data_IF_245074908229
#
_entry.id   IF_245074908229
#
_cell.length_a   1.000
_cell.length_b   1.000
_cell.length_c   1.000
_cell.angle_alpha   90.00
_cell.angle_beta   90.00
_cell.angle_gamma   90.00
#
_symmetry.space_group_name_H-M   'P 1'
#
loop_
_entity.id
_entity.type
_entity.pdbx_description
1 polymer ?
#
# COMPACT_ATOMS: atom_id res chain seq x y z
N UNK A 1 37.94 -1.66 -37.59
CA UNK A 1 38.95 -1.57 -37.66
C UNK A 1 39.87 -2.29 -36.90
N UNK A 2 39.56 -1.47 -35.54
CA UNK A 2 40.02 -1.83 -34.25
C UNK A 2 39.49 -3.33 -33.65
N UNK A 3 38.34 -3.33 -33.84
CA UNK A 3 37.89 -5.30 -33.57
C UNK A 3 38.31 -6.09 -34.13
N UNK A 4 38.59 -5.72 -35.45
CA UNK A 4 39.26 -6.89 -36.02
C UNK A 4 40.86 -6.72 -36.02
N UNK A 5 41.42 -6.05 -35.77
CA UNK A 5 42.86 -6.18 -35.55
C UNK A 5 42.94 -6.89 -33.87
N UNK A 6 42.31 -6.36 -33.03
CA UNK A 6 42.19 -6.87 -31.94
C UNK A 6 41.97 -8.05 -32.08
N UNK A 7 41.30 -9.21 -32.83
CA UNK A 7 40.57 -10.15 -33.18
C UNK A 7 41.94 -11.30 -33.57
N UNK A 8 42.34 -10.32 -34.58
CA UNK A 8 43.59 -11.11 -35.35
C UNK A 8 44.98 -10.72 -34.32
N UNK A 9 44.86 -10.07 -33.46
CA UNK A 9 46.12 -10.11 -32.55
C UNK A 9 45.83 -11.48 -31.09
N UNK A 10 44.73 -11.34 -31.07
CA UNK A 10 44.47 -12.31 -30.17
C UNK A 10 44.52 -13.95 -30.66
N UNK A 11 44.27 -13.78 -31.78
CA UNK A 11 44.95 -15.32 -32.36
C UNK A 11 45.92 -15.85 -32.87
N UNK A 12 47.04 -14.27 -33.12
CA UNK A 12 48.01 -14.90 -33.78
C UNK A 12 49.07 -14.79 -32.44
N UNK A 13 48.81 -14.30 -31.47
CA UNK A 13 50.20 -14.13 -30.38
C UNK A 13 50.18 -15.69 -29.45
N UNK A 14 49.02 -16.17 -29.29
CA UNK A 14 49.11 -17.94 -29.11
C UNK A 14 49.74 -18.70 -30.11
N UNK A 15 49.05 -18.70 -31.33
CA UNK A 15 49.56 -19.51 -32.30
C UNK A 15 51.44 -18.65 -32.13
N UNK A 16 51.62 -17.99 -32.02
CA UNK A 16 53.34 -17.61 -32.25
C UNK A 16 53.69 -18.03 -30.69
N UNK A 17 53.28 -18.11 -29.93
CA UNK A 17 53.61 -18.35 -28.44
C UNK A 17 53.95 -20.06 -28.37
N UNK A 18 53.35 -20.66 -29.00
CA UNK A 18 53.13 -22.60 -29.54
C UNK A 18 54.19 -22.79 -29.74
N UNK A 19 54.46 -22.14 -31.52
CA UNK A 19 55.52 -22.40 -32.22
C UNK A 19 57.01 -22.29 -31.61
N UNK A 20 57.07 -21.05 -30.69
CA UNK A 20 58.19 -20.11 -29.94
C UNK A 20 58.70 -21.49 -29.04
N UNK A 21 57.28 -22.35 -28.42
CA UNK A 21 57.35 -23.34 -26.82
C UNK A 21 57.95 -24.27 -27.60
N UNK A 22 57.73 -25.12 -28.85
CA UNK A 22 57.90 -25.92 -29.67
C UNK A 22 59.58 -26.21 -30.36
N UNK A 23 59.40 -24.74 -30.53
CA UNK A 23 61.07 -24.72 -31.01
C UNK A 23 62.05 -25.02 -30.06
N UNK A 24 62.10 -23.83 -28.88
CA UNK A 24 62.84 -24.06 -27.83
C UNK A 24 62.86 -25.54 -27.52
N UNK A 25 61.39 -26.18 -27.04
CA UNK A 25 61.40 -27.78 -26.52
C UNK A 25 61.90 -28.48 -27.23
N UNK A 26 62.35 -28.42 -28.49
CA UNK A 26 63.18 -29.12 -29.40
C UNK A 26 64.83 -29.16 -29.36
N UNK A 27 65.10 -27.85 -29.33
CA UNK A 27 66.30 -27.52 -29.12
C UNK A 27 66.86 -28.08 -27.70
N UNK A 28 66.05 -27.90 -26.77
CA UNK A 28 66.72 -28.40 -25.55
C UNK A 28 66.60 -29.68 -25.31
N UNK A 29 65.37 -30.65 -26.13
CA UNK A 29 65.57 -32.08 -25.74
C UNK A 29 67.02 -32.49 -26.90
N UNK A 30 67.07 -31.81 -28.08
CA UNK A 30 68.52 -32.19 -29.00
C UNK A 30 69.73 -32.24 -27.78
N UNK A 31 69.64 -31.47 -27.09
CA UNK A 31 70.87 -31.01 -26.07
C UNK A 31 70.80 -32.31 -24.95
N UNK A 32 69.73 -33.57 -25.06
CA UNK A 32 69.69 -34.00 -23.77
C UNK A 32 69.39 -33.47 -22.44
N UNK A 33 68.82 -31.94 -22.23
CA UNK A 33 68.55 -31.56 -20.98
C UNK A 33 67.33 -31.69 -20.32
N UNK A 34 66.01 -32.10 -21.29
CA UNK A 34 64.83 -32.00 -20.80
C UNK A 34 64.33 -33.73 -21.45
N UNK A 35 63.26 -34.10 -21.28
CA UNK A 35 62.72 -35.51 -21.59
C UNK A 35 61.68 -35.26 -22.48
N UNK A 36 61.13 -35.50 -24.17
CA UNK A 36 60.23 -35.08 -24.73
C UNK A 36 58.60 -34.86 -23.59
N UNK A 37 58.57 -36.09 -22.75
CA UNK A 37 57.39 -35.84 -21.99
C UNK A 37 57.21 -34.86 -20.92
N UNK A 38 58.49 -34.11 -20.90
CA UNK A 38 58.42 -33.08 -19.42
C UNK A 38 58.25 -31.87 -20.33
N UNK A 39 58.32 -31.67 -22.09
CA UNK A 39 58.13 -30.72 -22.28
C UNK A 39 57.09 -30.40 -22.66
N UNK A 40 55.98 -31.76 -23.01
CA UNK A 40 54.44 -31.93 -23.04
C UNK A 40 53.55 -31.63 -21.82
N UNK A 41 53.90 -32.00 -20.57
CA UNK A 41 53.80 -31.68 -19.10
C UNK A 41 54.04 -30.61 -18.93
N UNK A 42 54.75 -29.29 -18.94
CA UNK A 42 54.31 -28.38 -18.61
C UNK A 42 54.04 -27.34 -19.82
N UNK A 43 54.12 -27.94 -20.81
CA UNK A 43 53.06 -26.81 -22.43
C UNK A 43 51.29 -27.34 -21.98
N UNK A 44 51.13 -28.55 -21.30
CA UNK A 44 49.70 -28.95 -20.67
C UNK A 44 49.23 -28.07 -19.71
N UNK A 45 50.22 -28.42 -19.04
CA UNK A 45 50.01 -27.26 -17.50
C UNK A 45 50.09 -26.24 -17.51
N UNK A 46 50.85 -25.25 -18.50
CA UNK A 46 50.61 -24.12 -18.82
C UNK A 46 49.33 -23.29 -18.73
N UNK A 47 49.14 -24.56 -20.19
CA UNK A 47 47.89 -23.71 -21.55
C UNK A 47 46.77 -24.09 -20.60
N UNK A 48 46.29 -24.74 -20.12
CA UNK A 48 45.17 -25.71 -19.72
C UNK A 48 44.94 -24.58 -17.85
N UNK A 49 46.33 -24.31 -17.49
CA UNK A 49 45.97 -23.31 -16.00
C UNK A 49 45.67 -21.93 -16.58
N UNK A 50 46.30 -21.27 -17.66
CA UNK A 50 45.94 -20.19 -18.25
C UNK A 50 44.31 -20.11 -18.75
N UNK A 51 43.82 -21.05 -19.68
CA UNK A 51 42.44 -21.39 -19.79
C UNK A 51 41.36 -20.88 -18.50
N UNK A 52 41.71 -21.83 -17.58
CA UNK A 52 40.90 -21.61 -16.13
C UNK A 52 40.81 -20.38 -15.81
N UNK A 53 42.19 -19.73 -15.60
CA UNK A 53 42.26 -18.55 -15.28
C UNK A 53 41.03 -17.38 -15.90
N UNK A 54 41.33 -17.55 -17.02
CA UNK A 54 40.67 -16.92 -18.00
C UNK A 54 38.88 -16.80 -17.78
N UNK A 55 38.69 -18.21 -17.39
CA UNK A 55 37.62 -18.35 -17.07
C UNK A 55 36.71 -18.05 -16.19
N UNK A 56 37.64 -18.03 -14.96
CA UNK A 56 37.00 -17.44 -13.91
C UNK A 56 37.44 -15.64 -13.89
N UNK A 57 38.29 -15.37 -14.66
CA UNK A 57 38.21 -13.33 -15.19
C UNK A 57 37.05 -12.93 -15.70
N UNK A 58 36.61 -14.38 -16.74
CA UNK A 58 35.64 -13.70 -16.97
C UNK A 58 33.94 -13.55 -16.47
N UNK A 59 33.64 -14.66 -15.38
CA UNK A 59 32.96 -14.57 -14.71
C UNK A 59 32.71 -13.20 -13.35
N UNK A 60 34.01 -12.41 -13.54
CA UNK A 60 34.01 -11.45 -12.55
C UNK A 60 32.70 -10.27 -12.68
N UNK A 61 32.54 -9.86 -13.99
CA UNK A 61 31.36 -8.93 -14.25
C UNK A 61 30.06 -9.06 -13.26
N UNK A 62 30.18 -10.45 -14.12
CA UNK A 62 28.79 -11.25 -13.57
C UNK A 62 28.28 -11.00 -12.04
N UNK A 63 29.47 -11.87 -11.13
CA UNK A 63 29.60 -11.82 -9.90
C UNK A 63 29.51 -10.21 -9.24
N UNK A 64 29.61 -8.95 -9.95
CA UNK A 64 29.75 -7.91 -9.71
C UNK A 64 28.10 -7.39 -9.68
N UNK A 65 27.55 -7.77 -10.81
CA UNK A 65 26.05 -7.83 -10.96
C UNK A 65 25.36 -8.17 -10.20
N UNK A 66 25.53 -9.05 -10.08
CA UNK A 66 24.66 -9.97 -8.86
C UNK A 66 25.11 -9.21 -7.33
N UNK A 67 25.93 -9.29 -6.66
CA UNK A 67 26.40 -8.59 -5.48
C UNK A 67 25.48 -6.87 -5.61
N UNK A 68 25.80 -6.01 -6.67
CA UNK A 68 25.12 -4.91 -6.74
C UNK A 68 23.05 -5.30 -6.50
N UNK A 69 23.00 -6.43 -7.38
CA UNK A 69 21.33 -6.54 -7.34
C UNK A 69 20.98 -7.21 -5.49
N UNK A 70 21.79 -7.93 -4.85
CA UNK A 70 22.37 -8.14 -3.75
C UNK A 70 22.13 -7.27 -2.69
N UNK A 71 22.82 -6.43 -2.84
CA UNK A 71 22.99 -5.21 -2.25
C UNK A 71 21.62 -4.50 -1.61
N UNK A 72 20.69 -3.96 -3.48
CA UNK A 72 19.61 -3.72 -3.36
C UNK A 72 18.34 -4.27 -2.83
N UNK A 73 18.51 -5.43 -2.52
CA UNK A 73 17.52 -6.24 -1.83
C UNK A 73 17.52 -6.45 -0.30
N UNK A 74 19.18 -6.58 -0.56
CA UNK A 74 19.31 -6.22 1.40
C UNK A 74 18.89 -4.91 1.89
N UNK A 75 18.99 -3.84 1.07
CA UNK A 75 18.97 -2.59 1.65
C UNK A 75 17.02 -2.34 1.34
N UNK A 76 16.30 -3.06 1.10
CA UNK A 76 14.85 -3.30 0.99
C UNK A 76 14.26 -3.83 2.30
N UNK A 77 15.22 -5.44 2.12
CA UNK A 77 15.09 -5.74 3.29
C UNK A 77 15.34 -5.17 5.32
N UNK A 78 16.52 -4.88 5.24
CA UNK A 78 16.92 -4.05 6.23
C UNK A 78 16.87 -2.43 6.66
N UNK A 79 15.36 -2.15 5.56
CA UNK A 79 15.47 -0.72 5.38
C UNK A 79 13.92 -0.61 6.78
N UNK A 80 14.13 -0.12 7.60
CA UNK A 80 13.41 0.41 9.09
C UNK A 80 12.56 1.68 8.04
N UNK A 81 10.99 1.29 7.92
CA UNK A 81 10.42 2.01 7.17
C UNK A 81 10.01 3.51 8.38
N UNK A 82 10.52 5.05 7.87
CA UNK A 82 10.04 5.81 8.62
C UNK A 82 9.32 6.30 8.10
N UNK A 83 7.78 7.06 8.95
CA UNK A 83 6.70 7.55 8.34
C UNK A 83 6.61 8.71 8.53
N UNK A 84 6.73 9.78 7.78
CA UNK A 84 7.33 11.40 8.29
C UNK A 84 5.99 12.15 7.31
N UNK A 85 5.00 12.81 7.80
CA UNK A 85 4.42 14.46 7.47
C UNK A 85 4.79 15.52 7.76
N UNK A 86 4.76 16.36 6.73
CA UNK A 86 5.18 17.80 7.20
C UNK A 86 4.09 18.77 6.80
N UNK A 87 3.11 17.99 6.64
CA UNK A 87 1.53 18.65 6.75
C UNK A 87 0.26 19.21 7.66
N UNK A 88 0.71 20.20 8.40
CA UNK A 88 -0.49 20.09 8.89
C UNK A 88 -0.08 21.07 10.63
N UNK A 89 -0.65 22.35 10.81
CA UNK A 89 -0.24 23.46 11.84
C UNK A 89 -1.02 23.31 12.92
N UNK A 90 -1.36 23.01 13.98
CA UNK A 90 -1.92 22.85 15.31
C UNK A 90 -3.40 22.78 15.00
N UNK A 91 -4.08 21.27 14.99
CA UNK A 91 -4.87 20.91 14.82
C UNK A 91 -5.05 20.04 15.95
N UNK A 92 -6.48 20.60 16.44
CA UNK A 92 -6.65 20.07 17.68
C UNK A 92 -8.56 19.72 18.10
N UNK A 93 -8.79 18.64 18.27
CA UNK A 93 -10.33 18.24 18.38
C UNK A 93 -10.47 17.06 18.70
N UNK A 94 -11.33 16.67 20.25
CA UNK A 94 -11.70 15.86 20.69
C UNK A 94 -13.03 14.93 20.43
N UNK A 95 -12.86 13.98 20.08
CA UNK A 95 -14.83 13.01 19.90
C UNK A 95 -14.74 12.20 20.76
N UNK A 96 -16.03 12.45 21.36
CA UNK A 96 -16.23 11.71 22.47
C UNK A 96 -17.05 9.91 21.62
N UNK A 97 -16.70 8.93 22.84
CA UNK A 97 -17.30 7.58 21.90
C UNK A 97 -18.75 7.76 22.04
N UNK A 98 -18.99 6.88 20.52
CA UNK A 98 -19.72 7.37 19.83
C UNK A 98 -20.97 8.43 18.94
N UNK A 99 -20.40 8.94 19.29
CA UNK A 99 -20.17 10.34 18.46
C UNK A 99 -19.86 10.34 16.89
N UNK A 100 -20.53 10.94 16.09
CA UNK A 100 -20.48 10.91 14.45
C UNK A 100 -19.79 12.51 14.26
N UNK A 101 -18.36 13.15 13.41
CA UNK A 101 -17.60 14.14 13.46
C UNK A 101 -17.53 13.78 12.20
N UNK A 102 -18.56 14.99 11.47
CA UNK A 102 -17.94 15.23 10.04
C UNK A 102 -16.62 16.19 9.75
N UNK A 103 -16.02 15.99 8.91
CA UNK A 103 -14.88 17.19 8.73
C UNK A 103 -15.00 17.56 7.47
N UNK A 104 -15.10 18.69 7.09
CA UNK A 104 -15.21 19.31 5.52
C UNK A 104 -14.45 20.77 5.67
N UNK A 105 -14.12 20.76 4.42
CA UNK A 105 -13.03 21.66 4.09
C UNK A 105 -12.71 21.80 2.48
N UNK A 106 -11.96 22.52 2.02
CA UNK A 106 -11.42 22.90 0.34
C UNK A 106 -11.08 21.55 0.32
N UNK A 107 -10.74 21.19 -1.24
CA UNK A 107 -9.59 20.01 -1.37
C UNK A 107 -8.37 20.61 -0.87
N UNK A 108 -7.39 20.12 -0.56
CA UNK A 108 -6.00 20.07 -0.14
C UNK A 108 -5.73 20.27 1.20
N UNK A 109 -6.94 20.71 2.36
CA UNK A 109 -6.55 21.14 3.32
C UNK A 109 -6.55 20.33 4.29
N UNK A 110 -6.43 19.22 4.11
CA UNK A 110 -5.10 17.79 5.05
C UNK A 110 -6.63 16.62 5.51
N UNK A 111 -7.86 16.65 5.14
CA UNK A 111 -8.96 15.95 5.63
C UNK A 111 -8.59 14.18 5.48
N UNK A 112 -7.59 13.79 4.17
CA UNK A 112 -7.41 12.93 4.15
C UNK A 112 -5.83 12.37 4.91
N UNK A 113 -5.26 13.26 4.98
CA UNK A 113 -4.18 13.15 5.81
C UNK A 113 -4.66 12.83 7.39
N UNK A 114 -5.42 13.60 7.82
CA UNK A 114 -6.03 12.97 8.73
C UNK A 114 -6.26 11.60 9.13
N UNK A 115 -6.91 11.19 8.44
CA UNK A 115 -7.36 9.75 8.08
C UNK A 115 -6.58 8.67 7.64
N UNK A 116 -5.36 9.26 7.26
CA UNK A 116 -4.02 8.37 7.51
C UNK A 116 -3.16 8.57 8.57
N UNK A 117 -2.94 9.37 9.40
CA UNK A 117 -2.77 9.44 10.67
C UNK A 117 -3.30 8.68 11.55
N UNK A 118 -4.77 8.94 11.23
CA UNK A 118 -5.38 8.15 12.37
C UNK A 118 -4.91 6.24 12.26
N UNK A 119 -4.89 6.23 11.00
CA UNK A 119 -4.50 4.89 10.90
C UNK A 119 -2.71 4.76 10.78
N UNK A 120 -2.67 5.49 11.35
CA UNK A 120 -0.99 5.35 12.16
C UNK A 120 -0.39 4.61 10.69
N UNK A 121 -0.83 5.40 8.96
CA UNK A 121 0.10 5.27 7.78
C UNK A 121 1.17 6.28 8.31
N UNK A 122 1.18 7.32 8.57
CA UNK A 122 2.33 8.12 9.62
C UNK A 122 2.25 8.68 11.19
N UNK A 123 3.16 8.94 11.52
CA UNK A 123 3.13 9.61 13.02
C UNK A 123 3.56 11.25 12.74
N UNK A 124 3.00 11.80 13.42
CA UNK A 124 3.07 13.26 13.24
C UNK A 124 4.50 13.43 13.47
N UNK A 125 5.43 14.83 12.87
CA UNK A 125 6.72 15.27 13.35
C UNK A 125 7.00 16.10 14.56
N UNK A 126 5.83 16.33 15.21
CA UNK A 126 5.74 16.93 16.47
C UNK A 126 5.93 15.93 17.80
N UNK A 127 6.64 15.52 18.68
CA UNK A 127 7.02 14.00 19.63
C UNK A 127 6.82 14.88 20.72
N UNK A 128 6.53 15.94 21.22
CA UNK A 128 6.28 16.41 22.90
C UNK A 128 4.89 15.49 23.21
N UNK A 129 5.27 14.98 24.55
CA UNK A 129 4.14 14.24 25.46
C UNK A 129 2.90 14.57 25.35
N UNK A 130 2.41 15.98 25.16
CA UNK A 130 1.16 16.79 25.34
C UNK A 130 0.33 16.78 23.73
N UNK A 131 1.51 16.12 22.52
CA UNK A 131 1.22 16.98 21.28
C UNK A 131 1.02 15.61 20.58
N UNK A 132 -0.30 15.11 20.17
CA UNK A 132 -0.33 14.16 19.76
C UNK A 132 -1.75 13.58 19.03
N UNK A 133 -1.68 11.92 17.99
CA UNK A 133 -3.06 11.78 18.76
C UNK A 133 -2.76 10.09 19.84
N UNK A 134 -4.64 10.38 20.09
CA UNK A 134 -4.75 10.01 21.41
C UNK A 134 -6.35 8.95 20.86
N UNK A 135 -5.64 7.73 21.46
CA UNK A 135 -7.08 6.53 21.63
C UNK A 135 -7.03 6.63 22.94
N UNK A 136 -8.10 6.78 23.82
CA UNK A 136 -8.83 6.69 24.95
C UNK A 136 -7.64 6.94 26.17
N UNK A 137 -6.90 8.37 25.75
CA UNK A 137 -5.79 8.95 26.42
C UNK A 137 -4.24 8.02 26.48
N UNK A 138 -4.23 6.95 25.64
CA UNK A 138 -2.79 6.66 25.39
C UNK A 138 -2.42 6.74 23.70
N UNK A 139 -1.45 7.39 23.82
CA UNK A 139 -0.67 8.04 22.68
C UNK A 139 -0.44 6.95 21.46
N UNK A 140 -1.07 6.90 20.24
CA UNK A 140 -0.65 6.09 19.24
C UNK A 140 0.33 5.54 18.89
N UNK A 141 1.43 6.40 19.48
CA UNK A 141 2.44 6.22 18.76
C UNK A 141 2.93 5.13 19.99
N UNK A 142 2.46 5.05 20.96
CA UNK A 142 3.19 3.51 22.14
C UNK A 142 2.11 2.70 22.06
N UNK A 143 1.18 2.52 21.28
CA UNK A 143 0.72 1.57 20.73
C UNK A 143 0.98 0.64 19.35
N UNK A 144 0.61 -0.78 19.46
CA UNK A 144 1.09 -1.43 18.21
C UNK A 144 0.18 -0.65 16.93
N UNK A 145 1.30 -0.27 15.64
CA UNK A 145 0.42 -0.27 14.80
C UNK A 145 -0.97 -1.40 14.56
N UNK A 146 -0.62 -2.26 14.26
CA UNK A 146 -1.88 -4.07 14.04
C UNK A 146 -2.86 -3.56 15.35
N UNK A 147 -2.72 -3.11 16.16
CA UNK A 147 -3.92 -2.68 17.19
C UNK A 147 -4.51 -1.73 16.70
N UNK A 148 -3.73 -0.88 16.81
CA UNK A 148 -4.45 0.57 16.20
C UNK A 148 -5.60 0.21 15.03
N UNK A 149 -5.32 -0.34 14.13
CA UNK A 149 -5.74 -0.72 12.85
C UNK A 149 -6.70 -1.31 12.83
N UNK A 150 -6.73 -2.72 14.14
CA UNK A 150 -7.87 -3.70 14.38
C UNK A 150 -8.89 -2.63 14.70
N UNK A 151 -8.91 -1.44 15.76
CA UNK A 151 -10.30 -0.62 16.43
C UNK A 151 -10.35 0.05 15.13
N UNK A 152 -9.81 0.17 14.06
CA UNK A 152 -10.60 0.79 12.84
C UNK A 152 -11.34 0.28 11.85
N UNK A 153 -12.43 0.19 11.60
CA UNK A 153 -12.72 0.83 9.90
C UNK A 153 -12.67 1.49 9.09
N UNK A 154 -12.27 0.77 8.06
CA UNK A 154 -12.10 2.50 6.61
C UNK A 154 -12.99 1.81 5.77
N UNK A 155 -13.82 2.91 4.87
CA UNK A 155 -14.58 2.80 3.84
C UNK A 155 -14.27 3.78 3.21
N UNK A 156 -13.66 3.52 2.18
CA UNK A 156 -12.71 4.71 1.04
C UNK A 156 -13.56 4.86 -0.20
N UNK A 157 -13.36 5.99 -0.70
CA UNK A 157 -13.73 6.29 -1.87
C UNK A 157 -13.93 5.47 -3.04
N UNK A 158 -13.00 5.02 -3.24
CA UNK A 158 -12.82 3.69 -4.39
C UNK A 158 -12.96 2.53 -3.30
N UNK A 159 -13.61 1.53 -3.56
CA UNK A 159 -12.83 0.29 -2.85
C UNK A 159 -12.26 -0.63 -3.33
N UNK A 160 -11.19 -1.15 -3.36
CA UNK A 160 -10.80 -2.39 -4.25
C UNK A 160 -11.35 -3.53 -3.14
N UNK A 161 -11.87 -4.68 -4.47
CA UNK A 161 -12.44 -5.61 -4.29
C UNK A 161 -11.25 -6.89 -4.83
N UNK A 162 -10.33 -7.73 -4.03
CA UNK A 162 -9.56 -8.76 -4.68
C UNK A 162 -10.09 -9.65 -5.26
N UNK A 163 -9.76 -10.38 -6.51
CA UNK A 163 -10.00 -11.14 -7.55
C UNK A 163 -10.30 -12.69 -6.73
N UNK A 164 -11.43 -12.67 -5.74
CA UNK A 164 -11.51 -13.66 -4.74
C UNK A 164 -13.15 -14.04 -4.61
N UNK A 165 -13.97 -14.75 -3.54
CA UNK A 165 -14.85 -14.78 -3.96
C UNK A 165 -15.83 -13.15 -3.25
N UNK A 166 -16.98 -13.06 -3.22
CA UNK A 166 -17.63 -12.34 -1.91
C UNK A 166 -17.63 -12.26 -0.84
N UNK A 167 -17.32 -13.67 -0.34
CA UNK A 167 -17.63 -14.17 1.11
C UNK A 167 -16.14 -13.72 1.52
N UNK A 168 -14.86 -14.08 0.40
CA UNK A 168 -13.64 -13.52 1.16
C UNK A 168 -13.15 -12.36 0.91
N UNK A 169 -13.96 -11.53 0.23
CA UNK A 169 -13.75 -10.15 0.38
C UNK A 169 -14.37 -9.21 1.37
N UNK A 170 -15.53 -9.75 1.99
CA UNK A 170 -15.79 -9.36 3.40
C UNK A 170 -15.32 -10.14 4.60
N UNK A 171 -14.66 -11.18 4.72
CA UNK A 171 -14.55 -11.82 5.56
C UNK A 171 -12.72 -11.45 5.76
N UNK A 172 -12.03 -10.61 4.72
CA UNK A 172 -10.99 -9.87 4.75
C UNK A 172 -11.00 -8.81 5.85
N UNK A 173 -11.86 -8.51 6.02
CA UNK A 173 -12.13 -7.37 7.10
C UNK A 173 -11.43 -7.69 8.82
N UNK A 174 -11.72 -9.41 8.78
CA UNK A 174 -10.66 -9.31 9.76
C UNK A 174 -10.13 -10.85 9.65
N UNK A 175 -8.89 -10.22 9.42
CA UNK A 175 -7.52 -11.46 9.91
C UNK A 175 -7.28 -12.34 10.36
N UNK A 176 -7.83 -12.27 11.97
CA UNK A 176 -7.24 -12.55 12.89
C UNK A 176 -7.94 -13.76 13.31
N UNK A 177 -8.38 -14.39 12.70
CA UNK A 177 -9.64 -15.71 12.96
C UNK A 177 -10.25 -16.18 11.88
N UNK A 178 -10.64 -17.41 11.75
CA UNK A 178 -11.65 -17.72 10.64
C UNK A 178 -13.03 -17.07 10.90
N UNK A 179 -13.78 -16.34 10.07
CA UNK A 179 -14.75 -15.77 9.74
C UNK A 179 -15.90 -16.89 9.71
N UNK A 180 -17.32 -16.72 10.96
CA UNK A 180 -17.75 -17.67 10.19
C UNK A 180 -19.07 -16.97 9.27
N UNK A 181 -20.03 -18.11 8.44
CA UNK A 181 -20.40 -17.55 7.17
C UNK A 181 -22.29 -16.81 7.88
N UNK A 182 -22.07 -16.77 9.42
CA UNK A 182 -23.69 -16.63 9.67
C UNK A 182 -23.27 -14.84 10.05
N UNK A 183 -21.38 -14.54 10.98
CA UNK A 183 -21.20 -13.32 10.60
C UNK A 183 -20.62 -12.07 9.33
N UNK A 184 -20.57 -13.44 7.82
CA UNK A 184 -20.28 -12.39 6.65
C UNK A 184 -22.35 -11.84 5.95
N UNK A 185 -23.03 -13.10 6.48
CA UNK A 185 -24.31 -13.07 5.87
C UNK A 185 -25.45 -11.84 7.26
N UNK A 186 -24.66 -11.58 8.07
CA UNK A 186 -24.85 -10.32 9.04
C UNK A 186 -24.14 -9.04 8.72
N UNK A 187 -23.03 -9.26 8.76
CA UNK A 187 -22.10 -7.89 8.00
C UNK A 187 -23.15 -7.09 6.73
N UNK A 188 -23.41 -8.60 5.68
CA UNK A 188 -23.91 -8.08 4.60
C UNK A 188 -25.38 -7.45 4.48
N UNK A 189 -26.29 -7.91 5.62
CA UNK A 189 -27.35 -7.40 6.26
C UNK A 189 -27.31 -6.03 6.65
N UNK A 190 -26.44 -5.96 7.68
CA UNK A 190 -25.95 -4.18 7.91
C UNK A 190 -25.53 -3.17 7.14
N UNK A 191 -24.60 -4.03 5.83
CA UNK A 191 -24.48 -3.14 4.57
C UNK A 191 -25.71 -3.05 3.44
N UNK A 192 -26.94 -3.91 3.51
CA UNK A 192 -28.11 -3.67 3.10
C UNK A 192 -27.66 -4.04 1.62
N UNK A 193 -26.72 -5.81 1.20
CA UNK A 193 -26.32 -6.35 -0.09
C UNK A 193 -26.93 -7.64 0.23
N UNK A 194 -27.43 -8.01 1.19
CA UNK A 194 -27.91 -9.46 1.56
C UNK A 194 -28.23 -10.18 0.47
N UNK A 195 -29.68 -9.10 0.24
CA UNK A 195 -30.31 -10.19 -0.92
C UNK A 195 -29.82 -9.91 -2.26
N UNK A 196 -29.21 -8.58 -2.53
CA UNK A 196 -28.36 -8.89 -3.82
C UNK A 196 -27.59 -10.20 -4.22
N UNK A 197 -27.41 -10.36 -2.93
CA UNK A 197 -25.97 -11.40 -3.24
C UNK A 197 -26.93 -12.58 -3.11
N UNK A 198 -27.91 -12.93 -2.16
CA UNK A 198 -28.46 -14.08 -2.25
C UNK A 198 -29.25 -14.04 -3.76
N UNK A 199 -29.43 -13.14 -4.16
CA UNK A 199 -29.96 -13.28 -5.95
C UNK A 199 -28.81 -13.49 -6.98
N UNK A 200 -27.85 -13.76 -6.75
CA UNK A 200 -27.06 -14.23 -7.77
C UNK A 200 -26.77 -15.39 -7.82
N UNK A 201 -26.60 -16.34 -9.00
CA UNK A 201 -26.12 -17.22 -9.17
C UNK A 201 -25.85 -18.39 -8.17
N UNK A 202 -24.32 -17.74 -7.47
CA UNK A 202 -23.53 -18.43 -6.78
C UNK A 202 -23.63 -17.83 -5.41
N UNK A 203 -24.53 -16.99 -5.38
CA UNK A 203 -24.54 -16.64 -3.80
C UNK A 203 -23.22 -15.66 -3.18
N UNK A 204 -22.84 -16.15 -2.38
CA UNK A 204 -21.65 -15.54 -1.53
C UNK A 204 -20.05 -16.09 -2.29
N UNK A 205 -20.25 -17.24 -2.85
CA UNK A 205 -19.05 -17.58 -4.06
C UNK A 205 -19.11 -16.75 -5.22
N UNK A 206 -19.69 -15.61 -5.54
CA UNK A 206 -19.68 -15.18 -6.67
C UNK A 206 -18.26 -14.65 -6.48
N UNK A 207 -17.90 -14.18 -7.55
CA UNK A 207 -16.01 -13.72 -7.79
C UNK A 207 -16.27 -11.94 -7.95
N UNK A 208 -15.62 -11.60 -7.41
CA UNK A 208 -15.66 -9.99 -7.06
C UNK A 208 -14.70 -9.11 -8.30
N UNK A 209 -13.60 -10.05 -8.82
CA UNK A 209 -12.75 -8.93 -9.33
C UNK A 209 -12.54 -8.65 -11.02
N UNK A 210 -11.75 -8.02 -11.56
CA UNK A 210 -11.66 -7.97 -13.19
C UNK A 210 -12.27 -8.73 -14.01
N UNK A 211 -11.88 -10.08 -13.54
CA UNK A 211 -12.44 -11.45 -14.19
C UNK A 211 -14.02 -12.23 -13.66
N UNK A 212 -14.43 -11.35 -12.89
CA UNK A 212 -15.59 -11.59 -12.31
C UNK A 212 -17.05 -11.23 -12.47
N UNK A 213 -17.60 -11.14 -11.80
CA UNK A 213 -19.41 -10.40 -12.05
C UNK A 213 -19.43 -9.16 -12.03
N UNK A 214 -19.82 -8.39 -13.16
CA UNK A 214 -19.57 -7.47 -13.07
C UNK A 214 -20.88 -6.15 -11.68
N UNK A 215 -19.91 -5.96 -10.70
CA UNK A 215 -20.71 -5.78 -9.99
C UNK A 215 -20.59 -3.71 -10.08
N UNK A 216 -21.62 -3.18 -10.03
CA UNK A 216 -21.89 -1.76 -9.70
C UNK A 216 -21.16 -1.43 -8.89
N UNK A 217 -20.50 0.21 -8.91
CA UNK A 217 -19.69 0.93 -8.09
C UNK A 217 -20.58 0.84 -6.60
N UNK A 218 -22.05 0.91 -6.49
CA UNK A 218 -22.51 0.76 -5.29
C UNK A 218 -23.07 -0.49 -4.81
N UNK A 219 -22.72 -1.38 -5.68
CA UNK A 219 -22.64 -2.75 -5.02
C UNK A 219 -20.87 -3.07 -4.16
N UNK A 220 -20.28 -2.54 -5.10
CA UNK A 220 -18.58 -2.51 -4.45
C UNK A 220 -18.66 -1.97 -3.10
N UNK A 221 -18.87 -0.82 -3.27
CA UNK A 221 -19.35 0.22 -1.91
C UNK A 221 -19.60 -0.56 -0.45
N UNK A 222 -21.14 -1.17 -0.85
CA UNK A 222 -21.61 -2.01 0.26
C UNK A 222 -20.97 -3.29 0.94
N UNK A 223 -20.12 -3.71 0.05
CA UNK A 223 -18.91 -4.72 0.19
C UNK A 223 -17.76 -4.91 0.99
N UNK A 224 -17.32 -3.06 0.63
CA UNK A 224 -16.62 -2.60 1.59
C UNK A 224 -17.23 -2.22 3.17
N UNK A 225 -18.06 -1.47 2.77
CA UNK A 225 -18.89 -1.44 4.40
C UNK A 225 -18.81 -2.74 5.28
N UNK A 226 -19.63 -4.34 4.64
CA UNK A 226 -19.69 -5.09 5.26
C UNK A 226 -18.00 -5.44 5.66
N UNK A 227 -17.15 -5.41 4.45
CA UNK A 227 -15.75 -5.68 5.37
C UNK A 227 -14.82 -5.00 6.42
N UNK A 228 -15.80 -3.90 6.23
CA UNK A 228 -15.04 -2.40 7.34
C UNK A 228 -16.26 -2.97 9.06
N UNK A 229 -17.22 -3.46 8.89
CA UNK A 229 -18.12 -3.84 10.07
C UNK A 229 -17.73 -5.48 10.58
N UNK A 230 -16.94 -6.42 9.36
CA UNK A 230 -16.83 -7.94 10.07
C UNK A 230 -16.29 -7.61 11.39
N UNK A 231 -15.09 -6.79 11.37
CA UNK A 231 -14.05 -6.60 12.71
C UNK A 231 -14.69 -6.13 13.68
N UNK A 232 -16.02 -5.59 13.79
CA UNK A 232 -16.68 -4.67 14.93
C UNK A 232 -15.69 -3.45 15.54
N UNK A 233 -15.30 -2.69 14.36
CA UNK A 233 -14.70 -1.69 14.69
C UNK A 233 -15.17 -0.80 15.94
N UNK A 234 -14.49 0.01 16.96
CA UNK A 234 -14.54 1.14 17.89
C UNK A 234 -14.82 2.20 16.91
N UNK A 235 -13.72 2.54 15.86
CA UNK A 235 -13.55 4.09 15.21
C UNK A 235 -14.01 3.32 13.41
N UNK A 236 -14.93 3.90 13.22
CA UNK A 236 -15.49 4.17 11.69
C UNK A 236 -15.09 5.49 11.24
N UNK A 237 -13.93 5.35 10.19
CA UNK A 237 -13.69 6.34 8.94
C UNK A 237 -14.53 6.01 7.75
N UNK A 238 -15.26 6.99 7.17
CA UNK A 238 -15.81 7.10 6.21
C UNK A 238 -15.25 8.34 5.53
N UNK A 239 -14.40 8.13 4.24
CA UNK A 239 -13.75 8.56 3.23
C UNK A 239 -14.01 9.00 2.24
N UNK A 240 -15.16 9.46 1.62
CA UNK A 240 -16.09 10.59 0.56
C UNK A 240 -16.71 9.26 0.19
N UNK A 241 -17.02 8.26 0.69
CA UNK A 241 -17.86 6.71 0.32
C UNK A 241 -18.89 6.88 -0.22
N UNK A 242 -19.37 7.99 -0.58
CA UNK A 242 -20.67 8.66 -1.80
C UNK A 242 -20.70 9.33 -3.40
N UNK A 243 -18.60 9.87 -3.62
CA UNK A 243 -18.50 10.77 -4.67
C UNK A 243 -19.04 10.73 -5.65
N UNK A 244 -18.78 9.40 -5.98
CA UNK A 244 -18.75 8.24 -7.74
C UNK A 244 -20.33 7.44 -7.77
N UNK A 245 -21.21 7.96 -7.26
CA UNK A 245 -22.52 6.84 -7.20
C UNK A 245 -24.02 7.23 -7.89
N UNK A 246 -24.27 6.68 -8.65
CA UNK A 246 -25.88 7.31 -9.35
C UNK A 246 -26.54 7.20 -7.81
N UNK A 247 -27.63 7.72 -8.58
CA UNK A 247 -28.71 8.91 -7.34
C UNK A 247 -29.66 7.25 -6.97
N UNK A 248 -29.81 6.59 -7.37
CA UNK A 248 -30.72 5.28 -6.38
C UNK A 248 -29.73 4.54 -5.94
N UNK A 249 -28.29 4.18 -6.18
CA UNK A 249 -27.71 3.21 -5.73
C UNK A 249 -26.64 4.24 -4.31
N UNK A 250 -26.84 5.11 -4.66
CA UNK A 250 -26.59 6.40 -3.20
C UNK A 250 -27.47 6.20 -2.00
N UNK A 251 -28.64 6.19 -2.46
CA UNK A 251 -29.60 6.12 -1.11
C UNK A 251 -28.97 4.95 -0.78
N UNK A 252 -28.96 3.65 -1.27
CA UNK A 252 -28.83 2.55 -0.41
C UNK A 252 -27.38 2.59 0.42
N UNK A 253 -26.85 3.08 -0.01
CA UNK A 253 -24.70 2.92 -0.14
C UNK A 253 -25.43 3.75 1.72
N UNK A 254 -25.68 4.55 1.59
CA UNK A 254 -26.13 5.89 2.69
C UNK A 254 -26.63 5.31 3.55
N UNK A 255 -27.64 4.29 3.08
CA UNK A 255 -28.25 4.14 4.60
C UNK A 255 -27.98 2.79 5.40
N UNK A 256 -27.02 2.15 4.45
CA UNK A 256 -26.04 1.11 4.91
C UNK A 256 -25.23 2.13 6.04
N UNK A 257 -24.51 3.41 5.45
CA UNK A 257 -23.88 4.07 6.65
C UNK A 257 -24.45 4.88 7.37
N UNK A 258 -25.18 5.07 7.69
CA UNK A 258 -26.18 5.45 8.52
C UNK A 258 -26.34 4.35 9.71
N UNK A 259 -26.73 3.22 9.22
CA UNK A 259 -26.64 2.06 9.91
C UNK A 259 -25.36 1.80 11.02
N UNK A 260 -24.65 1.76 10.21
CA UNK A 260 -23.00 1.30 10.55
C UNK A 260 -22.93 2.38 11.61
N UNK A 261 -22.96 3.74 11.60
CA UNK A 261 -22.97 4.57 12.21
C UNK A 261 -23.22 4.75 13.59
N UNK A 262 -24.66 4.59 14.03
CA UNK A 262 -25.62 4.41 14.66
C UNK A 262 -25.31 3.67 16.12
N UNK A 263 -24.13 2.91 16.13
CA UNK A 263 -23.21 2.40 17.80
C UNK A 263 -22.09 2.61 17.82
N UNK A 264 -21.43 3.47 16.83
CA UNK A 264 -19.49 3.50 16.57
C UNK A 264 -18.96 4.66 16.69
N UNK A 265 -18.47 5.18 17.60
CA UNK A 265 -17.42 5.90 16.80
C UNK A 265 -17.16 6.83 15.67
N UNK A 266 -17.61 7.73 14.85
CA UNK A 266 -17.71 7.87 13.64
C UNK A 266 -17.03 8.89 12.96
N UNK A 267 -15.67 8.49 12.53
CA UNK A 267 -15.43 10.17 11.25
C UNK A 267 -15.85 10.44 9.73
N UNK A 268 -16.48 11.19 9.36
CA UNK A 268 -16.86 11.40 8.03
C UNK A 268 -16.30 12.73 7.71
N UNK A 269 -15.33 12.03 6.63
CA UNK A 269 -15.06 13.26 5.32
C UNK A 269 -15.75 13.27 4.43
N UNK A 270 -16.87 14.12 3.98
CA UNK A 270 -17.56 14.32 3.12
C UNK A 270 -17.60 14.93 1.93
N UNK A 271 -17.82 14.88 0.66
CA UNK A 271 -18.13 16.18 -0.40
C UNK A 271 -19.36 16.37 -0.54
N UNK A 272 -20.98 15.69 0.56
CA UNK A 272 -22.10 15.55 0.02
C UNK A 272 -22.81 16.36 1.45
N UNK A 273 -23.51 17.10 1.05
CA UNK A 273 -24.28 18.34 2.13
C UNK A 273 -25.23 16.74 3.35
N UNK A 274 -25.47 16.32 2.64
CA UNK A 274 -26.97 14.91 3.13
C UNK A 274 -26.46 13.99 4.26
N UNK A 275 -25.11 13.78 3.98
CA UNK A 275 -23.83 12.95 5.00
C UNK A 275 -23.54 13.65 5.97
N UNK A 276 -22.81 15.23 5.88
CA UNK A 276 -22.93 15.80 7.09
C UNK A 276 -23.44 16.31 7.73
N UNK A 277 -24.99 16.54 7.11
CA UNK A 277 -26.26 17.21 8.23
C UNK A 277 -26.76 16.40 8.92
N UNK A 278 -25.98 15.08 8.69
CA UNK A 278 -26.92 14.05 10.10
C UNK A 278 -25.92 13.36 10.89
N UNK A 279 -24.20 14.71 11.22
CA UNK A 279 -23.47 14.50 11.95
C UNK A 279 -23.65 14.87 13.15
N UNK A 280 -23.17 14.84 14.16
CA UNK A 280 -23.43 15.16 15.39
C UNK A 280 -22.64 16.87 15.87
N UNK A 281 -21.50 16.91 15.22
CA UNK A 281 -20.15 17.82 15.29
C UNK A 281 -19.49 17.99 13.77
N UNK A 282 -20.20 19.19 13.36
CA UNK A 282 -18.87 19.27 11.88
C UNK A 282 -18.00 20.20 12.42
N UNK A 283 -16.40 19.86 12.29
CA UNK A 283 -15.42 20.19 11.99
C UNK A 283 -14.90 20.78 10.34
N UNK A 284 -14.92 21.94 10.33
CA UNK A 284 -14.13 22.48 9.47
C UNK A 284 -12.72 23.19 9.28
N UNK A 285 -12.32 22.21 7.93
CA UNK A 285 -10.70 22.66 8.36
C UNK A 285 -10.21 23.47 7.27
N UNK A 286 -9.63 24.60 7.35
CA UNK A 286 -8.82 25.45 6.37
C UNK A 286 -7.45 25.50 6.55
N UNK A 287 -6.57 25.25 5.95
CA UNK A 287 -4.81 25.33 5.82
C UNK A 287 -4.41 24.56 6.99
N UNK A 288 -5.43 23.35 6.91
CA UNK A 288 -4.92 22.68 8.38
C UNK A 288 -5.08 23.13 9.69
N UNK A 289 -5.62 24.02 9.79
CA UNK A 289 -6.39 24.35 11.22
C UNK A 289 -7.95 24.47 11.14
N UNK A 290 -8.45 24.09 12.56
CA UNK A 290 -9.75 24.26 12.69
C UNK A 290 -10.40 25.55 12.68
N UNK A 291 -11.14 26.05 11.84
CA UNK A 291 -11.49 27.66 11.86
C UNK A 291 -13.07 27.72 12.00
N UNK A 292 -13.78 26.27 12.10
CA UNK A 292 -15.39 26.31 12.93
C UNK A 292 -15.52 25.08 13.29
N UNK A 293 -16.49 24.81 14.11
CA UNK A 293 -16.96 23.37 15.17
C UNK A 293 -18.47 24.05 15.90
N UNK A 294 -19.33 22.96 15.73
CA UNK A 294 -20.80 23.23 16.00
C UNK A 294 -21.66 21.93 15.51
N UNK A 295 -23.04 21.90 15.74
CA UNK A 295 -23.87 21.24 15.05
C UNK A 295 -24.13 21.76 13.98
N UNK A 296 -24.91 21.32 12.94
CA UNK A 296 -25.17 21.35 11.44
C UNK A 296 -25.78 22.85 11.17
N UNK A 297 -27.05 22.27 12.35
CA UNK A 297 -27.86 23.68 12.68
C UNK A 297 -27.16 24.83 12.75
N UNK A 298 -26.52 25.13 14.10
CA UNK A 298 -25.69 26.22 14.87
C UNK A 298 -24.83 26.66 13.60
N UNK A 299 -24.09 25.97 12.69
CA UNK A 299 -23.19 26.72 11.92
C UNK A 299 -23.59 26.96 10.74
N UNK A 300 -25.30 26.64 10.37
CA UNK A 300 -25.77 27.19 9.40
C UNK A 300 -26.61 28.60 9.67
N UNK A 301 -26.68 28.65 10.62
CA UNK A 301 -27.12 29.90 11.47
C UNK A 301 -26.28 31.01 11.37
N UNK A 302 -25.36 30.76 12.01
CA UNK A 302 -23.88 31.38 12.03
C UNK A 302 -23.73 31.73 10.69
N UNK A 303 -23.83 31.36 9.73
CA UNK A 303 -23.56 31.72 7.87
C UNK A 303 -22.12 32.00 8.19
N UNK A 304 -21.25 31.08 8.81
CA UNK A 304 -19.55 31.10 8.05
C UNK A 304 -19.62 30.55 6.93
N UNK A 305 -18.24 29.81 7.59
CA UNK A 305 -17.49 29.04 6.38
C UNK A 305 -17.92 27.54 5.82
N UNK A 306 -19.04 27.32 6.97
CA UNK A 306 -19.60 25.95 7.17
C UNK A 306 -20.46 25.93 5.94
N UNK A 307 -21.66 27.41 6.06
CA UNK A 307 -22.51 27.74 5.43
C UNK A 307 -22.06 28.52 4.15
N UNK A 308 -21.31 28.20 3.89
CA UNK A 308 -20.29 29.06 2.52
C UNK A 308 -20.07 27.63 1.66
N UNK A 309 -19.61 26.48 2.39
CA UNK A 309 -19.46 25.96 1.95
C UNK A 309 -20.94 24.73 1.26
N UNK A 310 -21.93 24.82 1.90
CA UNK A 310 -23.74 24.55 1.88
C UNK A 310 -23.80 25.22 0.88
N UNK A 311 -23.75 26.26 0.49
CA UNK A 311 -24.27 27.33 -0.74
C UNK A 311 -23.18 27.17 -1.91
N UNK A 312 -22.01 26.74 -1.89
CA UNK A 312 -21.02 26.56 -3.13
C UNK A 312 -21.79 24.86 -3.81
N UNK A 313 -22.34 24.27 -3.24
CA UNK A 313 -22.51 22.74 -3.25
C UNK A 313 -24.09 22.59 -3.55
N UNK A 314 -24.94 23.21 -2.89
CA UNK A 314 -26.27 23.53 -3.14
C UNK A 314 -26.32 24.49 -4.67
N UNK A 315 -25.50 25.05 -5.21
CA UNK A 315 -25.73 25.67 -6.13
C UNK A 315 -25.24 25.00 -7.52
N UNK A 316 -24.50 24.13 -7.53
CA UNK A 316 -23.98 22.67 -8.48
C UNK A 316 -25.14 22.07 -8.76
#
# INVERSE_FOLDING_TARGET
>A
MTFSLVYAFALIVPTLSFCATFALGTYLIEQKKILMVDMFRVFLVFSMGSQGLGHAAAANPDAKAAMESAKKMLAIIDRVPQIKTDEGQNFSHSISPGQTVAIVGQSGCGKSTLIQLLQRFYDPSNHNPDCGLFFDGMNLRDLAPQWVRHQIGLVSQEPVLFNVTIRDNIAYGDNTRDVSMDEIMDAARQANIHEFIASLPKGYDTLAGEGGSQLSGGQKQRIAIARALIRKPVLLLLDEATSSLDSENERLVQAALDAARMSRTSIVVAHRLTTVETSDVIVVIENGKKIEEGSPTDLLEAKGAFYALHHAESAR
#
